data_IF_398935849045
#
_entry.id   IF_398935849045
#
_cell.length_a   1.000
_cell.length_b   1.000
_cell.length_c   1.000
_cell.angle_alpha   90.00
_cell.angle_beta   90.00
_cell.angle_gamma   90.00
#
_symmetry.space_group_name_H-M   'P 1'
#
loop_
_entity.id
_entity.type
_entity.pdbx_description
1 polymer ?
#
# COMPACT_ATOMS: atom_id res chain seq x y z
N UNK A 1 -10.31 -33.59 -5.85
CA UNK A 1 -10.84 -32.13 -6.00
C UNK A 1 -9.81 -31.28 -6.69
N UNK A 2 -10.35 -30.76 -8.03
CA UNK A 2 -8.82 -30.06 -9.37
C UNK A 2 -9.02 -28.82 -8.68
N UNK A 3 -8.16 -28.44 -8.65
CA UNK A 3 -7.69 -26.56 -8.62
C UNK A 3 -7.94 -26.03 -9.85
N UNK A 4 -9.02 -24.95 -10.20
CA UNK A 4 -9.19 -24.26 -11.32
C UNK A 4 -9.32 -23.22 -11.58
N UNK A 5 -8.76 -22.44 -10.39
CA UNK A 5 -8.51 -21.27 -10.41
C UNK A 5 -7.63 -20.95 -8.98
N UNK A 6 -6.89 -19.59 -9.33
CA UNK A 6 -6.30 -19.23 -8.05
C UNK A 6 -6.25 -17.47 -8.27
N UNK A 7 -6.54 -17.05 -7.05
CA UNK A 7 -6.83 -15.50 -6.30
C UNK A 7 -5.47 -15.25 -6.00
N UNK A 8 -4.45 -14.05 -6.55
CA UNK A 8 -3.34 -13.48 -5.82
C UNK A 8 -3.78 -12.41 -5.31
N UNK A 9 -3.13 -11.73 -3.86
CA UNK A 9 -2.72 -10.71 -3.36
C UNK A 9 -2.44 -10.05 -4.54
N UNK A 10 -2.14 -8.89 -4.39
CA UNK A 10 -1.50 -7.66 -4.97
C UNK A 10 -0.56 -7.15 -4.17
N UNK A 11 -0.43 -6.08 -2.82
CA UNK A 11 0.49 -5.87 -2.43
C UNK A 11 1.65 -6.86 -1.60
N UNK A 12 2.79 -6.74 -1.73
CA UNK A 12 4.13 -7.75 -1.20
C UNK A 12 3.47 -8.74 -1.73
N UNK A 13 3.00 -9.21 -3.38
CA UNK A 13 2.68 -10.54 -4.23
C UNK A 13 3.10 -10.08 -5.39
N UNK A 14 2.33 -9.21 -5.99
CA UNK A 14 2.09 -9.39 -7.50
C UNK A 14 3.47 -8.19 -7.52
N UNK A 15 2.81 -7.18 -7.13
CA UNK A 15 3.74 -6.14 -6.92
C UNK A 15 4.53 -5.64 -5.42
N UNK A 16 5.64 -5.40 -5.35
CA UNK A 16 6.60 -5.05 -4.37
C UNK A 16 6.62 -4.12 -3.79
N UNK A 17 5.41 -4.33 -2.87
CA UNK A 17 4.98 -2.93 -1.60
C UNK A 17 4.39 -3.00 -0.52
N UNK A 18 4.59 -2.05 0.25
CA UNK A 18 4.72 -1.93 1.83
C UNK A 18 4.09 -0.76 2.16
N UNK A 19 3.70 -0.43 2.86
CA UNK A 19 3.67 1.09 3.91
C UNK A 19 5.00 1.45 3.99
N UNK A 20 5.90 0.85 4.78
CA UNK A 20 7.67 1.02 4.73
C UNK A 20 8.12 1.50 3.41
N UNK A 21 7.63 1.95 2.53
CA UNK A 21 7.87 2.73 1.24
C UNK A 21 7.53 3.68 1.04
N UNK A 22 6.19 4.29 1.66
CA UNK A 22 5.74 5.22 2.06
C UNK A 22 6.49 6.37 3.04
N UNK A 23 6.88 5.53 4.20
CA UNK A 23 7.12 5.75 5.69
C UNK A 23 8.52 6.75 5.01
N UNK A 24 9.15 5.66 4.17
CA UNK A 24 10.66 5.97 4.08
C UNK A 24 10.51 6.91 3.12
N UNK A 25 9.30 7.10 2.30
CA UNK A 25 9.33 8.38 1.40
C UNK A 25 9.33 9.60 1.96
N UNK A 26 8.58 9.57 3.18
CA UNK A 26 8.13 10.80 3.87
C UNK A 26 9.75 10.99 4.90
N UNK A 27 10.19 10.38 5.00
CA UNK A 27 11.91 10.90 5.77
C UNK A 27 12.50 11.59 4.99
N UNK A 28 12.77 10.92 3.73
CA UNK A 28 13.29 11.40 2.72
C UNK A 28 12.98 12.74 2.22
N UNK A 29 12.08 13.32 2.39
CA UNK A 29 11.58 14.39 1.66
C UNK A 29 11.14 15.32 2.78
N UNK A 30 10.46 15.09 3.62
CA UNK A 30 10.05 15.99 4.78
C UNK A 30 11.01 15.83 6.12
N UNK A 31 11.61 14.91 5.93
CA UNK A 31 12.78 14.98 7.40
C UNK A 31 12.06 14.04 8.59
N UNK A 32 10.96 13.34 8.61
CA UNK A 32 10.29 12.74 9.51
C UNK A 32 10.55 11.37 9.68
N UNK A 33 11.25 11.01 10.46
CA UNK A 33 12.40 9.63 10.96
C UNK A 33 10.59 8.63 10.46
N UNK A 34 10.78 7.73 9.57
CA UNK A 34 10.13 6.95 9.16
C UNK A 34 9.40 5.94 10.59
N UNK A 35 10.02 5.26 11.47
CA UNK A 35 9.50 4.66 12.74
C UNK A 35 8.61 5.90 13.65
N UNK A 36 9.06 7.24 13.50
CA UNK A 36 8.01 7.81 14.53
C UNK A 36 6.88 7.94 13.92
N UNK A 37 6.89 8.47 12.33
CA UNK A 37 5.78 8.70 11.61
C UNK A 37 4.39 7.57 11.30
N UNK A 38 5.30 5.72 11.22
CA UNK A 38 4.79 5.07 11.52
C UNK A 38 3.99 4.83 12.70
N UNK A 39 4.50 5.01 13.87
CA UNK A 39 4.11 4.70 14.97
C UNK A 39 2.92 5.47 15.17
N UNK A 40 2.66 6.95 14.80
CA UNK A 40 1.50 7.26 15.27
C UNK A 40 0.34 7.42 13.99
N UNK A 41 1.08 6.93 12.77
CA UNK A 41 -0.07 6.51 11.71
C UNK A 41 -0.58 5.29 12.09
N UNK A 42 -0.13 4.09 12.56
CA UNK A 42 -0.99 3.03 13.14
C UNK A 42 -1.48 2.98 13.80
N UNK A 43 -1.85 3.94 14.53
CA UNK A 43 -2.75 4.81 15.74
C UNK A 43 -4.03 4.58 15.21
N UNK A 44 -3.95 5.45 14.05
CA UNK A 44 -5.69 5.57 13.03
C UNK A 44 -5.44 4.83 12.72
N UNK A 45 -4.96 3.82 12.13
CA UNK A 45 -5.13 3.14 10.66
C UNK A 45 -6.29 1.71 11.01
N UNK A 46 -6.92 1.19 12.49
CA UNK A 46 -8.14 0.78 12.33
C UNK A 46 -8.94 1.26 12.02
N UNK A 47 -9.45 2.53 12.13
CA UNK A 47 -10.42 3.52 12.36
C UNK A 47 -10.30 3.76 10.25
N UNK A 48 -9.39 4.22 9.95
CA UNK A 48 -9.40 4.35 8.56
C UNK A 48 -9.87 3.17 7.88
N UNK A 49 -8.89 1.66 8.18
CA UNK A 49 -9.65 0.51 7.73
C UNK A 49 -11.01 0.09 7.95
N UNK A 50 -11.72 0.52 8.52
CA UNK A 50 -13.75 0.26 9.18
C UNK A 50 -14.12 1.44 8.47
N UNK A 51 -13.46 2.62 7.45
CA UNK A 51 -13.98 3.12 7.20
C UNK A 51 -14.61 4.30 8.02
N UNK A 52 -14.68 4.42 9.20
CA UNK A 52 -14.97 5.69 10.25
C UNK A 52 -14.07 7.02 10.20
N UNK A 53 -12.83 6.78 9.57
CA UNK A 53 -11.99 8.18 8.85
C UNK A 53 -11.74 8.33 7.76
N UNK A 54 -11.58 8.68 6.96
CA UNK A 54 -10.93 9.46 5.92
C UNK A 54 -9.42 9.00 5.58
N UNK A 55 -8.76 8.12 4.31
CA UNK A 55 -7.88 8.36 4.00
C UNK A 55 -6.93 9.91 4.36
N UNK A 56 -7.17 11.13 4.25
CA UNK A 56 -7.17 12.19 4.07
C UNK A 56 -7.04 12.68 5.46
N UNK A 57 -7.91 12.78 6.01
CA UNK A 57 -8.00 12.95 7.76
C UNK A 57 -7.21 11.88 8.44
N UNK A 58 -6.72 11.20 8.49
CA UNK A 58 -6.42 9.95 8.62
C UNK A 58 -4.34 10.73 8.65
N UNK A 59 -4.08 10.85 7.51
CA UNK A 59 -3.42 11.35 6.77
C UNK A 59 -2.60 13.10 7.36
N UNK A 60 -3.62 13.54 7.27
CA UNK A 60 -3.49 14.93 7.97
C UNK A 60 -3.18 15.44 9.30
N UNK A 61 -4.21 14.53 10.28
CA UNK A 61 -4.01 13.99 11.95
C UNK A 61 -2.58 13.49 11.78
N UNK A 62 -2.20 12.51 11.38
CA UNK A 62 -0.74 11.78 11.16
C UNK A 62 0.17 12.79 11.50
N UNK A 63 -0.09 13.82 10.09
CA UNK A 63 1.16 14.89 10.03
C UNK A 63 1.23 15.92 11.03
N UNK A 64 -0.18 16.17 11.83
CA UNK A 64 -0.10 17.41 12.96
C UNK A 64 0.61 16.95 13.88
N UNK A 65 1.07 15.35 13.95
CA UNK A 65 2.15 15.26 14.88
C UNK A 65 3.26 16.04 15.05
N UNK A 66 3.62 16.10 14.06
CA UNK A 66 5.21 16.67 13.43
C UNK A 66 5.01 17.84 13.37
N UNK A 67 3.97 19.00 13.06
CA UNK A 67 3.60 20.13 12.45
C UNK A 67 2.73 20.13 11.44
N UNK A 68 2.62 21.45 11.03
CA UNK A 68 1.99 21.70 9.77
C UNK A 68 1.68 20.57 8.85
N UNK A 69 0.62 19.80 8.17
CA UNK A 69 0.62 19.26 7.10
C UNK A 69 1.40 19.65 6.12
N UNK A 70 2.39 19.00 5.05
CA UNK A 70 2.95 19.65 3.67
C UNK A 70 2.03 19.42 3.08
N UNK A 71 2.71 20.46 1.84
CA UNK A 71 1.74 20.70 0.42
C UNK A 71 1.58 19.66 -0.14
N UNK A 72 0.79 19.32 -0.72
CA UNK A 72 0.77 17.92 -1.74
C UNK A 72 0.85 16.52 -0.75
N UNK A 73 0.40 16.67 0.69
CA UNK A 73 0.12 15.34 1.61
C UNK A 73 -0.88 14.60 1.43
N UNK A 74 -1.91 14.84 0.65
CA UNK A 74 -3.13 14.34 0.11
C UNK A 74 -2.28 13.42 -1.46
N UNK A 75 -1.45 13.33 -2.10
CA UNK A 75 -0.84 13.12 -3.11
C UNK A 75 0.59 11.61 -2.40
N UNK A 76 0.57 11.57 -1.24
CA UNK A 76 2.15 10.64 -1.47
C UNK A 76 1.78 9.19 -1.79
N UNK A 77 0.55 8.84 -1.65
CA UNK A 77 0.23 7.44 -2.27
C UNK A 77 0.48 7.63 -3.73
N UNK A 78 -0.05 8.41 -4.38
CA UNK A 78 0.03 8.43 -5.45
C UNK A 78 1.90 8.13 -6.25
N UNK A 79 2.48 9.42 -5.48
CA UNK A 79 3.66 9.31 -5.23
C UNK A 79 4.62 7.98 -4.76
N UNK A 80 4.25 7.53 -3.98
CA UNK A 80 4.86 6.33 -3.70
C UNK A 80 4.66 5.30 -4.42
N UNK A 81 3.14 4.91 -5.17
CA UNK A 81 2.79 3.82 -5.67
C UNK A 81 3.80 3.94 -7.47
N UNK A 82 4.12 5.32 -7.89
CA UNK A 82 4.60 5.76 -8.86
C UNK A 82 6.06 4.72 -8.77
N UNK A 83 6.82 4.70 -8.02
CA UNK A 83 8.17 3.85 -7.84
C UNK A 83 8.14 2.46 -7.52
N UNK A 84 6.07 1.76 -7.22
CA UNK A 84 5.96 0.52 -6.48
C UNK A 84 6.85 -0.39 -8.10
N UNK A 85 7.62 -1.31 -7.46
CA UNK A 85 7.93 -2.46 -9.06
C UNK A 85 7.10 -3.91 -8.60
N UNK A 86 6.45 -4.64 -10.02
CA UNK A 86 6.06 -5.79 -10.13
C UNK A 86 7.24 -6.78 -9.61
N UNK A 87 6.68 -7.84 -9.21
CA UNK A 87 7.26 -9.09 -8.80
C UNK A 87 7.38 -10.00 -10.16
N UNK A 88 8.48 -9.98 -10.49
CA UNK A 88 8.61 -10.76 -12.13
C UNK A 88 8.48 -11.93 -12.18
N UNK A 89 9.12 -13.12 -10.57
CA UNK A 89 8.64 -14.28 -10.61
C UNK A 89 6.99 -14.53 -10.60
N UNK A 90 6.62 -13.62 -9.90
CA UNK A 90 5.15 -13.86 -9.43
C UNK A 90 4.27 -13.60 -11.38
N UNK A 91 4.89 -12.79 -11.43
CA UNK A 91 4.11 -12.42 -12.99
C UNK A 91 4.36 -13.77 -14.30
N UNK A 92 5.45 -14.49 -13.96
CA UNK A 92 5.94 -15.60 -14.67
C UNK A 92 4.75 -16.17 -14.51
N UNK A 93 4.76 -16.68 -12.89
CA UNK A 93 3.93 -17.98 -12.17
C UNK A 93 2.59 -17.73 -12.50
N UNK A 94 1.60 -16.39 -13.25
CA UNK A 94 0.64 -15.82 -13.87
C UNK A 94 0.33 -16.30 -14.84
N UNK A 95 1.41 -16.41 -15.94
CA UNK A 95 1.77 -16.66 -17.35
C UNK A 95 1.64 -18.14 -17.67
N UNK A 96 2.35 -18.69 -16.58
CA UNK A 96 2.76 -20.06 -16.67
C UNK A 96 0.85 -20.81 -16.12
N UNK A 97 0.42 -20.18 -15.28
CA UNK A 97 -0.82 -20.89 -15.29
C UNK A 97 -2.01 -21.16 -15.65
N UNK A 98 -2.18 -19.22 -16.37
CA UNK A 98 -2.85 -18.76 -17.43
C UNK A 98 -2.81 -19.93 -18.73
N UNK A 99 -1.48 -20.12 -19.45
CA UNK A 99 -0.97 -20.74 -20.42
C UNK A 99 -1.38 -22.58 -19.88
N UNK A 100 -1.72 -22.83 -18.85
CA UNK A 100 -2.05 -24.84 -18.28
C UNK A 100 -3.74 -24.77 -18.36
N UNK A 101 -4.42 -23.05 -18.06
CA UNK A 101 -5.42 -23.38 -18.80
C UNK A 101 -6.47 -22.58 -16.75
N UNK A 102 -5.50 -22.36 -16.21
CA UNK A 102 -5.67 -22.24 -14.85
C UNK A 102 -6.85 -21.01 -15.07
N UNK A 103 -7.91 -19.96 -14.27
CA UNK A 103 -8.57 -18.72 -13.96
C UNK A 103 -7.17 -18.39 -12.92
N UNK A 104 -7.21 -16.97 -13.15
CA UNK A 104 -6.28 -16.20 -12.59
C UNK A 104 -6.78 -15.18 -12.01
N UNK A 105 -7.17 -14.64 -11.49
CA UNK A 105 -7.56 -13.04 -10.57
C UNK A 105 -6.57 -12.53 -9.61
N UNK A 106 -7.14 -11.08 -9.12
CA UNK A 106 -6.43 -10.46 -8.01
C UNK A 106 -7.67 -9.96 -6.84
N UNK A 107 -7.03 -10.22 -5.71
CA UNK A 107 -7.84 -9.66 -4.75
C UNK A 107 -6.91 -9.03 -3.53
N UNK A 108 -7.26 -7.50 -3.43
CA UNK A 108 -6.63 -6.44 -2.93
C UNK A 108 -7.54 -5.75 -1.62
N UNK A 109 -7.46 -5.11 -0.51
CA UNK A 109 -7.65 -4.21 0.22
C UNK A 109 -7.59 -3.26 0.11
N UNK A 110 -8.48 -2.69 0.32
CA UNK A 110 -8.98 -1.17 -0.75
C UNK A 110 -9.33 -0.35 0.66
N UNK A 111 -8.73 0.80 1.05
CA UNK A 111 -9.50 1.32 1.86
C UNK A 111 -10.59 2.35 1.43
N UNK A 112 -11.71 2.46 2.25
CA UNK A 112 -13.28 3.03 1.67
C UNK A 112 -12.77 4.70 1.39
#
# INVERSE_FOLDING_TARGET
MTIKGVIFDLGGVVVEWSNSITYRYIEDIYGIPAEEFKRIAELGMPDTQRGRTSEEDWMRATFKHFGDPPIGYTNIWEKTFAVACFNEHVLELINTLKCRGYKVAALSNIEP
#
